data_IF_629896761924
#
_entry.id   IF_629896761924
#
_cell.length_a   1.000
_cell.length_b   1.000
_cell.length_c   1.000
_cell.angle_alpha   90.00
_cell.angle_beta   90.00
_cell.angle_gamma   90.00
#
_symmetry.space_group_name_H-M   'P 1'
#
loop_
_entity.id
_entity.type
_entity.pdbx_description
1 polymer ?
#
# COMPACT_ATOMS: atom_id res chain seq x y z
N UNK A 1 15.98 -19.70 25.11
CA UNK A 1 15.01 -19.20 24.08
C UNK A 1 16.47 -19.22 22.87
N UNK A 2 16.43 -19.30 21.66
CA UNK A 2 17.22 -18.94 20.38
C UNK A 2 16.65 -17.99 20.19
N UNK A 3 17.64 -16.56 20.15
CA UNK A 3 16.50 -15.65 19.00
C UNK A 3 17.58 -15.76 17.02
N UNK A 4 16.25 -15.71 16.51
CA UNK A 4 17.06 -15.46 14.90
C UNK A 4 17.68 -14.50 14.85
N UNK A 5 18.99 -14.47 14.05
CA UNK A 5 19.63 -13.29 13.40
C UNK A 5 19.34 -12.57 12.45
N UNK A 6 18.99 -11.34 12.00
CA UNK A 6 18.19 -10.42 11.35
C UNK A 6 19.19 -10.05 10.50
N UNK A 7 19.72 -10.08 9.60
CA UNK A 7 20.72 -8.91 8.98
C UNK A 7 19.79 -7.42 8.54
N UNK A 8 19.95 -6.01 9.02
CA UNK A 8 19.21 -5.28 8.51
C UNK A 8 20.69 -3.97 8.22
N UNK A 9 19.89 -3.60 7.44
CA UNK A 9 20.91 -2.55 6.25
C UNK A 9 20.75 -1.31 7.17
N UNK A 10 22.02 -1.26 7.22
CA UNK A 10 22.84 0.45 7.91
C UNK A 10 23.82 0.90 7.17
N UNK A 11 23.25 2.11 5.78
CA UNK A 11 23.80 2.84 5.39
C UNK A 11 24.75 2.00 4.63
N UNK A 12 25.05 3.09 3.63
CA UNK A 12 25.88 2.37 2.04
C UNK A 12 27.29 2.83 2.09
N UNK A 13 28.25 2.37 1.63
CA UNK A 13 29.50 2.42 1.64
C UNK A 13 30.16 1.78 0.51
N UNK A 14 30.91 2.87 0.17
CA UNK A 14 32.10 2.74 -1.72
C UNK A 14 33.14 1.98 -1.01
N UNK A 15 33.13 0.74 -2.33
CA UNK A 15 33.93 -0.13 -2.35
C UNK A 15 35.36 0.42 -3.05
N UNK A 16 36.44 -0.05 -2.98
CA UNK A 16 37.73 0.15 -3.38
C UNK A 16 37.66 0.29 -4.92
N UNK A 17 36.78 -0.62 -5.53
CA UNK A 17 36.14 -0.86 -7.09
C UNK A 17 35.34 0.31 -7.36
N UNK A 18 35.42 1.58 -6.73
CA UNK A 18 34.22 2.38 -6.86
C UNK A 18 32.63 1.77 -6.81
N UNK A 19 32.44 0.53 -6.40
CA UNK A 19 31.17 0.00 -6.66
C UNK A 19 30.33 0.45 -4.98
N UNK A 20 29.39 0.41 -5.13
CA UNK A 20 28.51 0.60 -3.93
C UNK A 20 28.17 -0.95 -3.00
N UNK A 21 28.68 -0.60 -1.51
CA UNK A 21 28.21 -1.83 -0.78
C UNK A 21 26.95 -1.34 0.21
N UNK A 22 26.46 -2.18 0.85
CA UNK A 22 25.68 -1.63 1.94
C UNK A 22 25.97 -2.67 3.03
N UNK A 23 26.36 -1.63 4.60
CA UNK A 23 26.65 -2.44 5.30
C UNK A 23 25.50 -2.83 6.20
N UNK A 24 25.56 -3.91 6.91
CA UNK A 24 24.68 -4.60 7.79
C UNK A 24 24.49 -4.87 9.44
N UNK A 25 23.86 -4.53 10.19
CA UNK A 25 24.00 -4.59 11.46
C UNK A 25 23.09 -5.81 11.62
N UNK A 26 23.94 -6.49 12.54
CA UNK A 26 23.14 -8.10 13.00
C UNK A 26 22.34 -7.88 14.51
N UNK A 27 20.75 -7.61 14.24
CA UNK A 27 19.88 -7.61 14.76
C UNK A 27 19.46 -9.03 15.10
N UNK A 28 18.95 -9.45 17.16
CA UNK A 28 18.75 -10.44 17.63
C UNK A 28 17.17 -10.29 17.57
N UNK A 29 16.29 -11.32 16.72
CA UNK A 29 14.67 -10.86 17.10
C UNK A 29 14.16 -12.03 17.31
N UNK A 30 13.29 -12.52 18.62
CA UNK A 30 12.61 -13.07 19.32
C UNK A 30 11.01 -13.46 18.55
N UNK A 31 10.82 -14.94 18.45
CA UNK A 31 9.33 -15.33 17.89
C UNK A 31 8.78 -14.27 18.29
N UNK A 32 6.93 -13.81 18.67
CA UNK A 32 6.54 -13.55 19.47
C UNK A 32 5.90 -14.88 20.50
N UNK A 33 5.90 -15.82 20.27
CA UNK A 33 5.33 -17.02 20.75
C UNK A 33 6.47 -17.19 22.12
N UNK A 34 7.60 -17.00 21.89
CA UNK A 34 8.97 -16.35 22.90
C UNK A 34 8.80 -15.62 23.98
N UNK A 35 7.96 -14.66 23.77
CA UNK A 35 7.32 -13.48 24.70
C UNK A 35 6.90 -13.36 25.80
N UNK A 36 7.13 -13.13 27.25
CA UNK A 36 5.86 -12.62 27.99
C UNK A 36 5.21 -11.75 27.93
N UNK A 37 3.94 -12.09 27.93
CA UNK A 37 3.42 -10.39 27.88
C UNK A 37 1.57 -10.61 27.20
N UNK A 38 1.12 -9.01 27.23
CA UNK A 38 -0.96 -9.32 26.67
C UNK A 38 0.02 -9.45 24.97
N UNK A 39 -1.34 -10.36 24.68
CA UNK A 39 -1.30 -11.16 23.10
C UNK A 39 -1.17 -9.81 22.39
N UNK A 40 -0.44 -10.00 21.50
CA UNK A 40 -0.83 -8.79 20.12
C UNK A 40 -2.37 -8.88 19.36
N UNK A 41 -3.00 -8.19 19.52
CA UNK A 41 -4.09 -7.74 19.05
C UNK A 41 -4.64 -8.66 17.79
N UNK A 42 -5.07 -9.02 17.47
CA UNK A 42 -4.89 -9.67 15.83
C UNK A 42 -5.81 -8.21 15.16
N UNK A 43 -5.53 -7.44 14.32
CA UNK A 43 -5.80 -6.31 13.42
C UNK A 43 -7.07 -6.58 12.82
N UNK A 44 -8.46 -6.49 13.56
CA UNK A 44 -9.72 -6.92 12.26
C UNK A 44 -10.08 -5.70 11.42
N UNK A 45 -9.60 -6.56 10.35
CA UNK A 45 -10.05 -5.46 9.04
C UNK A 45 -11.43 -5.13 9.13
N UNK A 46 -11.37 -3.56 8.66
CA UNK A 46 -12.57 -2.88 8.74
C UNK A 46 -13.94 -3.08 7.47
N UNK A 47 -15.16 -3.27 7.60
CA UNK A 47 -15.77 -2.95 6.83
C UNK A 47 -15.94 -2.81 5.74
N UNK A 48 -16.28 -3.08 4.22
CA UNK A 48 -15.51 -2.83 3.30
C UNK A 48 -16.36 -1.14 2.77
N UNK A 49 -17.26 -0.97 2.89
CA UNK A 49 -18.14 0.48 3.28
C UNK A 49 -16.94 1.17 3.96
N UNK A 50 -16.52 1.11 5.26
CA UNK A 50 -15.59 2.11 6.31
C UNK A 50 -14.19 2.27 5.25
N UNK A 51 -13.19 0.81 4.86
CA UNK A 51 -12.53 1.29 4.25
C UNK A 51 -12.63 2.29 3.17
N UNK A 52 -13.51 2.34 2.28
CA UNK A 52 -13.87 2.80 0.93
C UNK A 52 -14.11 4.12 1.38
N UNK A 53 -15.01 4.91 2.36
CA UNK A 53 -15.10 5.76 3.03
C UNK A 53 -13.76 6.04 3.64
N UNK A 54 -13.15 5.85 4.12
CA UNK A 54 -11.28 5.97 4.44
C UNK A 54 -10.30 6.66 3.63
N UNK A 55 -10.44 5.79 2.63
CA UNK A 55 -9.81 6.29 1.23
C UNK A 55 -10.30 6.93 0.47
N UNK A 56 -11.45 7.16 0.07
CA UNK A 56 -11.41 8.77 -0.47
C UNK A 56 -11.61 9.82 0.54
N UNK A 57 -11.53 9.95 1.95
CA UNK A 57 -11.33 10.88 2.46
C UNK A 57 -10.40 11.55 2.60
N UNK A 58 -9.89 13.04 2.60
CA UNK A 58 -8.52 13.77 2.65
C UNK A 58 -8.03 12.91 1.53
N UNK A 59 -7.67 12.94 0.41
CA UNK A 59 -7.50 12.06 -0.74
C UNK A 59 -6.33 13.31 -1.23
N UNK A 60 -5.37 13.27 -1.92
CA UNK A 60 -4.18 14.19 -2.27
C UNK A 60 -5.06 14.75 -3.37
N UNK A 61 -5.49 13.99 -4.56
CA UNK A 61 -6.31 14.29 -5.31
C UNK A 61 -7.43 13.93 -5.41
N UNK A 62 -8.52 14.72 -6.57
CA UNK A 62 -9.84 14.53 -6.48
C UNK A 62 -10.56 13.55 -6.94
N UNK A 63 -11.09 13.15 -6.51
CA UNK A 63 -11.76 11.61 -7.00
C UNK A 63 -13.60 11.98 -7.39
N UNK A 64 -13.27 11.56 -8.81
CA UNK A 64 -14.72 11.82 -9.36
C UNK A 64 -15.35 10.83 -10.06
N UNK A 65 -16.71 10.52 -9.95
CA UNK A 65 -17.62 9.66 -10.88
C UNK A 65 -17.23 9.74 -12.29
N UNK A 66 -17.00 9.36 -13.28
CA UNK A 66 -17.00 9.03 -14.78
C UNK A 66 -18.25 7.98 -15.72
N UNK A 67 -18.42 8.52 -16.41
CA UNK A 67 -19.38 6.84 -17.33
C UNK A 67 -18.79 6.49 -18.70
N UNK A 68 -17.38 7.63 -18.66
CA UNK A 68 -16.58 6.72 -19.69
C UNK A 68 -15.22 6.10 -19.70
N UNK A 69 -15.39 5.22 -18.71
CA UNK A 69 -14.38 4.53 -17.66
C UNK A 69 -15.59 2.61 -18.18
N UNK A 70 -14.91 1.83 -18.27
CA UNK A 70 -15.86 0.61 -18.17
C UNK A 70 -15.52 0.41 -16.72
N UNK A 71 -16.44 -0.37 -15.96
CA UNK A 71 -16.24 -1.03 -15.03
C UNK A 71 -14.98 -2.06 -14.63
N UNK A 72 -14.67 -2.66 -16.00
CA UNK A 72 -13.40 -3.55 -16.01
C UNK A 72 -12.28 -2.86 -15.30
N UNK A 73 -12.01 -1.40 -15.75
CA UNK A 73 -11.00 -0.69 -15.54
C UNK A 73 -10.71 -0.36 -14.17
N UNK A 74 -12.53 -0.21 -13.70
CA UNK A 74 -12.47 0.52 -12.07
C UNK A 74 -12.57 1.39 -11.80
N UNK A 75 -10.97 2.05 -12.18
CA UNK A 75 -10.51 3.82 -11.66
C UNK A 75 -9.44 4.66 -13.00
N UNK A 76 -9.59 5.12 -13.19
CA UNK A 76 -8.10 5.75 -13.98
C UNK A 76 -7.72 7.15 -13.65
N UNK A 77 -6.39 7.47 -13.26
CA UNK A 77 -5.81 8.71 -12.89
C UNK A 77 -5.67 9.41 -14.24
N UNK A 78 -6.17 10.66 -14.46
CA UNK A 78 -5.85 11.51 -15.26
C UNK A 78 -4.87 12.40 -14.76
N UNK A 79 -2.94 12.39 -15.46
CA UNK A 79 -2.42 13.13 -15.12
C UNK A 79 -2.66 14.81 -15.55
N UNK A 80 -3.14 15.25 -17.09
CA UNK A 80 -3.63 16.30 -17.59
C UNK A 80 -4.43 17.00 -16.11
N UNK A 81 -5.64 16.61 -15.55
CA UNK A 81 -6.60 17.00 -14.78
C UNK A 81 -6.14 16.87 -13.42
N UNK A 82 -5.45 16.10 -12.67
CA UNK A 82 -4.90 15.82 -11.96
C UNK A 82 -6.08 14.76 -10.89
N UNK A 83 -6.43 14.44 -11.62
CA UNK A 83 -8.12 14.11 -10.67
C UNK A 83 -7.91 11.90 -10.98
N UNK A 84 -8.58 11.85 -10.31
CA UNK A 84 -9.11 10.09 -10.61
C UNK A 84 -10.47 10.00 -10.60
N UNK A 85 -10.45 9.44 -11.61
CA UNK A 85 -11.84 9.43 -12.60
C UNK A 85 -12.36 7.74 -12.34
N UNK A 86 -13.73 7.32 -11.27
CA UNK A 86 -14.03 5.84 -11.17
C UNK A 86 -14.93 5.74 -11.62
N UNK A 87 -15.29 4.17 -12.16
CA UNK A 87 -16.70 4.33 -13.23
C UNK A 87 -17.69 3.70 -12.53
N UNK A 88 -18.69 4.18 -13.22
CA UNK A 88 -19.99 4.16 -12.31
C UNK A 88 -20.46 2.26 -12.00
N UNK A 89 -20.68 2.00 -11.47
CA UNK A 89 -21.54 0.74 -10.85
C UNK A 89 -20.05 -0.21 -10.62
N UNK A 90 -19.00 0.15 -9.94
CA UNK A 90 -17.93 -0.85 -9.49
C UNK A 90 -18.21 -0.50 -7.72
N UNK A 91 -18.47 -1.44 -7.20
CA UNK A 91 -18.63 -1.80 -5.78
C UNK A 91 -17.71 -2.51 -4.65
N UNK A 92 -17.26 -2.17 -3.83
CA UNK A 92 -16.58 -2.94 -2.68
C UNK A 92 -15.05 -3.38 -3.08
N UNK A 93 -14.71 -4.34 -3.18
CA UNK A 93 -13.39 -4.75 -3.04
C UNK A 93 -12.82 -4.47 -4.32
N UNK A 94 -13.65 -4.56 -5.64
CA UNK A 94 -13.30 -3.65 -7.04
C UNK A 94 -12.91 -2.70 -6.85
N UNK A 95 -13.48 -2.07 -6.50
CA UNK A 95 -13.43 -0.55 -6.52
C UNK A 95 -12.31 0.14 -5.18
N UNK A 96 -11.92 -0.44 -4.26
CA UNK A 96 -10.96 -0.42 -3.07
C UNK A 96 -9.51 -0.65 -4.28
N UNK A 97 -9.51 -1.45 -4.86
CA UNK A 97 -7.69 -1.75 -5.31
C UNK A 97 -8.14 -1.13 -6.31
N UNK A 98 -8.60 -0.74 -7.35
CA UNK A 98 -8.86 0.11 -8.19
C UNK A 98 -8.78 1.48 -7.98
N UNK A 99 -8.78 2.19 -6.82
CA UNK A 99 -8.83 3.57 -6.32
C UNK A 99 -7.47 3.71 -5.34
N UNK A 100 -6.86 2.42 -4.68
CA UNK A 100 -5.49 2.16 -4.28
C UNK A 100 -4.45 2.54 -5.81
N UNK A 101 -4.50 1.89 -6.47
CA UNK A 101 -3.85 1.66 -7.58
C UNK A 101 -3.69 2.70 -8.23
N UNK A 102 -4.40 3.82 -8.67
CA UNK A 102 -4.73 4.71 -9.54
C UNK A 102 -4.43 6.08 -8.11
N UNK A 103 -4.48 6.12 -6.85
CA UNK A 103 -4.11 6.79 -5.69
C UNK A 103 -2.24 6.19 -6.03
N UNK A 104 -2.05 5.49 -5.63
CA UNK A 104 -0.44 5.01 -6.31
C UNK A 104 -0.35 5.59 -7.38
N UNK A 105 -0.52 5.85 -8.72
CA UNK A 105 0.03 6.39 -9.73
C UNK A 105 0.01 7.36 -9.59
N UNK A 106 -0.85 8.42 -8.85
CA UNK A 106 -0.88 9.58 -8.68
C UNK A 106 0.07 10.11 -7.55
N UNK A 107 0.46 9.27 -6.94
CA UNK A 107 1.60 9.64 -5.64
C UNK A 107 3.11 9.52 -6.61
N UNK A 108 3.84 8.33 -7.29
CA UNK A 108 4.51 8.05 -7.61
C UNK A 108 4.73 8.55 -9.20
N UNK A 109 3.63 8.56 -10.04
CA UNK A 109 3.94 7.92 -11.65
C UNK A 109 4.68 7.40 -11.85
N UNK A 110 4.22 5.93 -11.25
CA UNK A 110 5.08 4.45 -11.58
C UNK A 110 4.70 3.66 -12.44
N UNK A 111 5.03 2.91 -13.37
CA UNK A 111 4.17 2.04 -14.31
C UNK A 111 2.87 1.32 -13.59
N UNK A 112 1.89 0.42 -14.33
CA UNK A 112 0.67 -0.18 -13.69
C UNK A 112 0.93 -1.51 -12.67
N UNK A 113 2.01 -2.39 -12.96
CA UNK A 113 2.22 -3.30 -12.41
C UNK A 113 3.14 -2.83 -11.08
N UNK A 114 4.01 -2.10 -10.48
CA UNK A 114 4.42 -0.96 -9.39
C UNK A 114 2.97 -0.75 -8.65
N UNK A 115 2.52 -0.05 -9.62
CA UNK A 115 0.92 0.24 -9.08
C UNK A 115 -0.08 -0.63 -8.44
N UNK A 116 0.22 -1.65 -9.38
CA UNK A 116 -0.91 -3.23 -9.15
C UNK A 116 -0.56 -3.82 -7.63
N UNK A 117 0.77 -3.41 -7.41
CA UNK A 117 1.56 -4.25 -6.46
C UNK A 117 1.54 -3.30 -5.18
N UNK A 118 1.40 -1.97 -5.34
CA UNK A 118 0.92 -1.15 -4.06
C UNK A 118 -0.44 -1.24 -3.95
N UNK A 119 -1.40 -1.57 -4.78
CA UNK A 119 -2.74 -1.04 -4.17
C UNK A 119 -3.16 -2.72 -3.69
N UNK A 120 -2.44 -4.25 -3.89
CA UNK A 120 -2.17 -5.08 -3.52
C UNK A 120 -1.81 -5.12 -1.70
N UNK A 121 -0.79 -4.62 -1.59
CA UNK A 121 -0.03 -4.40 -0.17
C UNK A 121 -1.30 -3.65 0.61
N UNK A 122 -1.83 -2.32 0.03
CA UNK A 122 -2.73 -1.86 0.82
C UNK A 122 -4.23 -2.67 1.24
N UNK A 123 -4.34 -3.28 -0.01
CA UNK A 123 -5.69 -4.59 0.35
C UNK A 123 -5.39 -5.38 1.11
N UNK A 124 -4.42 -6.06 1.03
CA UNK A 124 -3.99 -7.23 2.06
C UNK A 124 -3.98 -6.22 3.41
N UNK A 125 -3.63 -5.72 3.76
CA UNK A 125 -3.64 -4.77 4.96
C UNK A 125 -4.77 -4.60 5.41
N UNK A 126 -6.08 -4.06 4.70
CA UNK A 126 -7.05 -4.06 4.86
C UNK A 126 -8.58 -4.91 5.16
N UNK A 127 -7.89 -6.29 4.71
CA UNK A 127 -8.63 -8.01 4.65
C UNK A 127 -9.23 -7.62 3.19
N UNK A 128 -9.09 -7.04 2.04
CA UNK A 128 -9.58 -6.62 1.04
C UNK A 128 -8.87 -8.13 0.08
N UNK A 129 -9.19 -8.75 -0.84
CA UNK A 129 -8.63 -9.71 -1.65
C UNK A 129 -7.42 -9.30 -2.32
N UNK A 130 -6.45 -9.64 -2.64
CA UNK A 130 -5.23 -9.08 -3.50
C UNK A 130 -5.92 -9.64 -4.86
N UNK A 131 -5.23 -9.18 -5.95
CA UNK A 131 -5.46 -9.11 -7.35
C UNK A 131 -3.78 -9.55 -7.65
N UNK A 132 -3.94 -10.70 -7.90
CA UNK A 132 -2.76 -11.31 -7.99
C UNK A 132 -2.05 -11.83 -9.53
N UNK A 133 -0.86 -11.07 -9.76
CA UNK A 133 -0.71 -11.17 -11.25
C UNK A 133 0.16 -12.83 -11.35
N UNK A 134 0.19 -13.47 -12.48
CA UNK A 134 0.33 -14.66 -12.55
C UNK A 134 1.64 -15.04 -12.84
N UNK A 135 2.20 -13.55 -13.47
CA UNK A 135 3.46 -13.36 -14.20
C UNK A 135 4.07 -12.07 -13.85
N UNK A 136 5.65 -12.07 -13.77
CA UNK A 136 5.83 -10.77 -13.65
C UNK A 136 5.77 -10.19 -14.84
N UNK A 137 5.89 -8.85 -15.16
CA UNK A 137 6.20 -8.67 -16.58
C UNK A 137 7.69 -8.74 -16.84
N UNK A 138 7.94 -9.05 -18.32
CA UNK A 138 9.03 -9.60 -18.65
C UNK A 138 10.38 -7.85 -18.92
N UNK A 139 9.91 -6.88 -18.94
CA UNK A 139 10.32 -5.66 -18.38
C UNK A 139 10.64 -5.40 -17.09
N UNK A 140 10.27 -5.70 -16.11
CA UNK A 140 10.45 -5.81 -14.77
C UNK A 140 11.56 -7.15 -14.31
N UNK A 141 11.03 -8.08 -15.25
CA UNK A 141 11.98 -9.10 -14.87
C UNK A 141 13.70 -8.89 -15.25
N UNK A 142 13.16 -8.23 -16.61
CA UNK A 142 15.15 -8.11 -16.78
C UNK A 142 15.39 -6.87 -16.35
N UNK A 143 15.09 -6.11 -15.24
CA UNK A 143 15.25 -5.10 -14.55
C UNK A 143 16.75 -5.34 -13.78
N UNK A 144 17.67 -4.53 -13.42
CA UNK A 144 19.65 -4.91 -12.66
C UNK A 144 18.71 -4.74 -11.51
N UNK A 145 19.12 -5.61 -10.60
CA UNK A 145 18.95 -5.42 -8.88
C UNK A 145 18.74 -4.24 -8.30
N UNK A 146 19.65 -3.27 -8.37
CA UNK A 146 19.47 -1.75 -8.36
C UNK A 146 18.15 -1.02 -8.82
N UNK A 147 17.60 -1.02 -9.63
CA UNK A 147 16.04 -1.06 -10.16
C UNK A 147 15.12 -1.52 -9.57
N UNK A 148 15.27 -3.30 -9.69
CA UNK A 148 14.08 -3.91 -8.82
C UNK A 148 14.50 -3.04 -7.54
N UNK A 149 14.88 -3.02 -6.86
CA UNK A 149 14.92 -2.78 -5.29
C UNK A 149 14.45 -0.99 -5.51
N UNK A 150 14.47 -0.38 -6.18
CA UNK A 150 13.93 0.82 -6.50
C UNK A 150 12.47 0.79 -6.73
N UNK A 151 12.25 0.02 -7.50
CA UNK A 151 10.55 -0.47 -7.31
C UNK A 151 10.03 -0.97 -6.83
N UNK A 152 10.30 -1.58 -5.66
CA UNK A 152 10.08 -2.58 -4.44
C UNK A 152 9.78 -0.95 -3.44
N UNK A 153 10.67 -0.11 -3.23
CA UNK A 153 10.34 1.05 -2.50
C UNK A 153 9.55 1.70 -3.07
N UNK A 154 9.66 2.06 -4.56
CA UNK A 154 8.25 2.90 -4.84
C UNK A 154 6.81 2.59 -4.12
N UNK A 155 6.96 0.74 -4.66
CA UNK A 155 5.59 -0.02 -4.10
C UNK A 155 5.72 0.13 -2.47
N UNK A 156 6.58 0.16 -1.92
CA UNK A 156 6.39 0.36 0.20
C UNK A 156 5.91 1.85 -0.20
N UNK A 157 6.67 2.84 -0.71
CA UNK A 157 6.29 4.15 -0.38
C UNK A 157 4.84 4.57 -0.67
N UNK A 158 4.35 4.11 -1.38
CA UNK A 158 3.07 4.26 -2.59
C UNK A 158 1.97 3.66 -1.15
N UNK A 159 2.25 2.53 -0.89
CA UNK A 159 1.22 1.93 -0.33
C UNK A 159 1.51 2.45 1.28
N UNK A 160 2.90 3.11 2.00
CA UNK A 160 2.48 3.19 3.34
C UNK A 160 1.91 4.69 3.08
N UNK A 161 2.01 5.51 1.97
CA UNK A 161 0.90 6.49 2.00
C UNK A 161 -0.20 6.65 2.10
N UNK A 162 -1.05 5.64 1.48
CA UNK A 162 -2.21 5.12 1.51
C UNK A 162 -2.64 4.45 2.63
N UNK A 163 -1.48 3.59 3.27
CA UNK A 163 -2.30 3.15 4.76
C UNK A 163 -2.05 4.01 5.74
N UNK A 164 -1.18 5.53 5.87
CA UNK A 164 -0.93 6.37 6.59
C UNK A 164 -2.54 7.03 6.87
N UNK A 165 -2.92 7.54 5.40
CA UNK A 165 -4.17 8.55 5.47
C UNK A 165 -5.33 7.27 5.20
N UNK A 166 -5.48 5.96 5.05
CA UNK A 166 -6.56 5.56 5.35
C UNK A 166 -6.99 5.01 7.16
N UNK A 167 -5.52 4.72 7.37
CA UNK A 167 -5.48 4.12 9.45
C UNK A 167 -6.21 5.78 10.08
N UNK A 168 -5.39 6.87 9.65
CA UNK A 168 -6.01 8.12 10.23
C UNK A 168 -6.92 8.30 10.34
N UNK A 169 -8.21 8.71 8.67
CA UNK A 169 -9.20 8.36 8.56
C UNK A 169 -10.01 7.27 8.96
N UNK A 170 -9.89 6.03 9.66
CA UNK A 170 -10.39 5.19 10.21
C UNK A 170 -10.55 5.46 11.76
N UNK A 171 -9.59 5.92 12.35
CA UNK A 171 -9.05 6.50 13.68
C UNK A 171 -9.62 7.67 13.95
N UNK A 172 -10.07 8.65 13.35
CA UNK A 172 -10.78 9.76 13.49
C UNK A 172 -12.36 9.67 13.42
N UNK A 173 -13.02 8.79 12.61
CA UNK A 173 -14.30 8.26 12.52
C UNK A 173 -14.70 7.76 13.54
N UNK A 174 -13.46 7.08 14.05
CA UNK A 174 -13.79 5.47 15.83
C UNK A 174 -13.69 6.94 16.84
N UNK A 175 -13.38 7.93 16.65
CA UNK A 175 -12.97 8.93 17.96
C UNK A 175 -14.43 9.70 18.07
N UNK A 176 -14.87 9.85 16.52
CA UNK A 176 -16.56 10.42 16.40
C UNK A 176 -17.66 9.98 17.15
N UNK A 177 -17.20 8.52 16.63
CA UNK A 177 -18.41 7.23 16.86
C UNK A 177 -18.48 7.52 18.42
N UNK A 178 -17.71 7.53 19.52
CA UNK A 178 -17.75 7.57 20.53
C UNK A 178 -17.69 8.46 21.54
N UNK A 179 -17.89 10.14 21.10
CA UNK A 179 -18.28 10.83 21.26
C UNK A 179 -19.63 11.24 21.12
N UNK A 180 -20.10 10.82 19.85
CA UNK A 180 -21.71 10.45 20.15
C UNK A 180 -22.66 10.41 20.69
N UNK A 181 -23.22 11.06 21.65
CA UNK A 181 -24.09 10.16 22.75
C UNK A 181 -25.43 9.75 22.01
N UNK A 182 -25.11 8.11 22.50
CA UNK A 182 -26.47 7.41 21.66
C UNK A 182 -27.94 8.32 21.65
N UNK A 183 -28.44 8.78 20.72
CA UNK A 183 -30.00 9.15 21.18
C UNK A 183 -30.82 7.96 20.98
#
# INVERSE_FOLDING_TARGET
EKAALVLEANGEYERPDGTMGVNFDVKRVFDISQTYGKPIRERTAPPIKTALKAITTNVPVPVKLSEGISQSVGAMYSEKDNTVYVARGVEGNELFFALSRELARAHSGANTFVCDCAANVACLRYGVPAKYCDRIPDEIAALESREKRSALNIVRDAACEIAERVDRNLFAERQQSRNDPVR
#
